data_IF_284872138700
#
_entry.id   IF_284872138700
#
_cell.length_a   1.000
_cell.length_b   1.000
_cell.length_c   1.000
_cell.angle_alpha   90.00
_cell.angle_beta   90.00
_cell.angle_gamma   90.00
#
_symmetry.space_group_name_H-M   'P 1'
#
loop_
_entity.id
_entity.type
_entity.pdbx_description
1 polymer ?
#
# COMPACT_ATOMS: atom_id res chain seq x y z
N UNK A 1 31.37 -42.12 -13.29
CA UNK A 1 31.05 -40.91 -11.90
C UNK A 1 31.47 -39.74 -12.18
N UNK A 2 31.46 -38.53 -12.79
CA UNK A 2 32.42 -37.74 -12.79
C UNK A 2 31.60 -36.40 -11.62
N UNK A 3 32.29 -36.06 -10.80
CA UNK A 3 31.88 -35.15 -9.65
C UNK A 3 32.51 -33.39 -10.20
N UNK A 4 31.53 -32.97 -10.43
CA UNK A 4 32.17 -31.17 -10.89
C UNK A 4 31.80 -30.54 -9.58
N UNK A 5 33.19 -29.90 -9.60
CA UNK A 5 33.29 -28.99 -8.12
C UNK A 5 33.70 -27.78 -8.71
N UNK A 6 32.63 -26.74 -8.83
CA UNK A 6 32.64 -25.20 -8.91
C UNK A 6 33.11 -24.71 -7.68
N UNK A 7 34.26 -23.88 -7.25
CA UNK A 7 35.05 -23.54 -6.69
C UNK A 7 35.59 -21.97 -7.21
N UNK A 8 34.49 -20.85 -6.71
CA UNK A 8 34.60 -19.73 -6.52
C UNK A 8 35.86 -19.05 -5.61
N UNK A 9 37.04 -18.73 -6.07
CA UNK A 9 38.06 -18.43 -5.02
C UNK A 9 38.35 -17.40 -5.90
N UNK A 10 38.85 -16.01 -4.88
CA UNK A 10 39.37 -14.67 -5.61
C UNK A 10 40.70 -14.49 -4.55
N UNK A 11 41.86 -13.87 -5.09
CA UNK A 11 42.83 -13.41 -4.32
C UNK A 11 42.62 -11.74 -4.57
N UNK A 12 42.17 -10.76 -3.09
CA UNK A 12 42.50 -9.67 -3.55
C UNK A 12 43.10 -8.75 -2.48
N UNK A 13 43.68 -7.61 -2.24
CA UNK A 13 44.71 -6.58 -1.47
C UNK A 13 44.13 -5.54 -1.10
N UNK A 14 43.58 -5.17 0.12
CA UNK A 14 43.50 -3.58 0.55
C UNK A 14 44.08 -2.58 -0.36
N UNK A 15 43.23 -1.77 -0.77
CA UNK A 15 44.29 -0.88 -1.46
C UNK A 15 43.68 0.54 -0.54
N UNK A 16 45.07 0.93 0.17
CA UNK A 16 44.62 2.24 1.07
C UNK A 16 44.25 3.82 0.42
N UNK A 17 44.67 3.47 -0.98
CA UNK A 17 44.42 4.92 -1.28
C UNK A 17 43.23 5.11 -2.12
N UNK A 18 42.67 4.31 -1.87
CA UNK A 18 41.25 4.49 -3.18
C UNK A 18 40.26 3.46 -1.39
N UNK A 19 40.93 2.99 -0.85
CA UNK A 19 39.90 2.34 0.85
C UNK A 19 39.17 1.01 -0.34
N UNK A 20 39.74 0.65 -1.06
CA UNK A 20 38.63 -0.52 -1.77
C UNK A 20 39.51 -1.70 -1.83
N UNK A 21 39.14 -3.29 -2.25
CA UNK A 21 39.59 -4.32 -2.19
C UNK A 21 39.22 -4.63 -3.74
N UNK A 22 41.02 -4.91 -3.84
CA UNK A 22 41.71 -4.58 -5.75
C UNK A 22 42.40 -5.88 -5.73
N UNK A 23 41.93 -6.72 -7.07
CA UNK A 23 42.40 -8.45 -7.53
C UNK A 23 44.14 -8.00 -8.55
N UNK A 24 43.80 -6.62 -8.29
CA UNK A 24 45.37 -6.29 -9.69
C UNK A 24 46.64 -6.84 -9.10
N UNK A 25 47.74 -7.09 -9.43
CA UNK A 25 48.97 -8.12 -8.95
C UNK A 25 48.59 -9.45 -8.67
N UNK A 26 47.37 -9.50 -7.79
CA UNK A 26 46.83 -11.13 -7.08
C UNK A 26 46.21 -11.56 -8.40
N UNK A 27 46.62 -13.09 -8.10
CA UNK A 27 45.66 -14.24 -8.53
C UNK A 27 45.78 -15.61 -7.76
N UNK A 28 44.87 -16.28 -8.23
CA UNK A 28 44.24 -17.67 -7.79
C UNK A 28 45.85 -18.82 -7.80
N UNK A 29 46.54 -19.87 -7.16
CA UNK A 29 47.47 -20.27 -7.58
C UNK A 29 46.86 -21.79 -7.92
N UNK A 30 47.36 -22.92 -8.68
CA UNK A 30 46.99 -23.95 -8.72
C UNK A 30 46.56 -24.89 -7.28
N UNK A 31 47.80 -24.45 -6.50
CA UNK A 31 47.35 -25.12 -4.99
C UNK A 31 45.80 -24.65 -4.41
N UNK A 32 44.87 -24.02 -4.96
CA UNK A 32 43.61 -24.04 -4.84
C UNK A 32 42.94 -25.15 -4.34
N UNK A 33 42.35 -25.49 -2.78
CA UNK A 33 41.31 -26.52 -2.57
C UNK A 33 40.14 -25.83 -1.94
N UNK A 34 39.14 -26.61 -1.51
CA UNK A 34 37.95 -26.61 -1.13
C UNK A 34 38.25 -25.65 0.85
N UNK A 35 39.47 -26.02 1.28
CA UNK A 35 39.48 -25.55 2.22
C UNK A 35 40.49 -24.70 2.55
N UNK A 36 41.26 -24.27 1.76
CA UNK A 36 42.59 -23.68 1.51
C UNK A 36 42.65 -23.02 0.10
N UNK A 37 42.92 -21.70 -0.20
CA UNK A 37 43.09 -20.56 -1.28
C UNK A 37 44.17 -20.23 -1.04
N UNK A 38 44.77 -20.75 -2.54
CA UNK A 38 46.48 -20.07 -2.62
C UNK A 38 46.58 -18.72 -3.00
N UNK A 39 47.35 -18.04 -2.37
CA UNK A 39 47.12 -16.20 -3.34
C UNK A 39 48.38 -15.98 -3.67
N UNK A 40 48.78 -16.06 -5.14
CA UNK A 40 49.82 -15.66 -5.48
C UNK A 40 50.18 -14.09 -6.09
N UNK A 41 50.58 -13.41 -5.27
CA UNK A 41 50.86 -11.94 -5.55
C UNK A 41 52.09 -10.95 -5.72
N UNK A 42 52.28 -10.06 -6.34
CA UNK A 42 53.58 -9.97 -6.60
C UNK A 42 53.93 -8.44 -6.07
N UNK A 43 53.59 -8.23 -5.02
CA UNK A 43 53.42 -6.95 -4.01
C UNK A 43 53.31 -7.32 -2.21
N UNK A 44 53.32 -6.93 -1.53
CA UNK A 44 53.77 -7.18 0.20
C UNK A 44 52.49 -6.24 0.87
N UNK A 45 50.99 -6.17 0.71
CA UNK A 45 49.87 -5.41 1.10
C UNK A 45 49.48 -6.51 2.07
N UNK A 46 48.21 -6.09 2.52
CA UNK A 46 47.29 -7.23 3.20
C UNK A 46 46.31 -7.35 2.37
N UNK A 47 46.32 -8.65 2.59
CA UNK A 47 45.81 -9.75 1.57
C UNK A 47 44.47 -10.20 2.19
N UNK A 48 43.50 -10.35 1.98
CA UNK A 48 42.18 -11.46 1.29
C UNK A 48 41.67 -12.44 0.78
N UNK A 49 41.07 -13.50 1.09
CA UNK A 49 40.46 -14.26 0.21
C UNK A 49 38.99 -13.88 -0.09
N UNK A 50 38.84 -14.06 -1.47
CA UNK A 50 37.20 -14.17 -1.73
C UNK A 50 36.43 -15.03 -2.03
N UNK A 51 36.22 -15.73 -1.06
CA UNK A 51 35.39 -17.23 -1.11
C UNK A 51 33.82 -17.17 -1.16
N UNK A 52 33.17 -17.61 -2.04
CA UNK A 52 31.65 -17.95 -2.04
C UNK A 52 31.22 -19.51 -1.30
N UNK A 53 31.04 -19.73 -0.05
CA UNK A 53 30.85 -20.42 0.59
C UNK A 53 29.65 -20.95 0.33
N UNK A 54 29.30 -22.28 -0.64
CA UNK A 54 28.10 -22.87 -0.84
C UNK A 54 27.18 -23.43 0.29
N UNK A 55 26.05 -22.39 -0.30
CA UNK A 55 24.71 -23.10 0.81
C UNK A 55 24.78 -24.90 1.05
N UNK A 56 24.91 -24.84 2.82
CA UNK A 56 24.64 -26.49 2.84
C UNK A 56 23.54 -27.51 1.93
N UNK A 57 23.42 -28.01 1.34
CA UNK A 57 22.65 -28.83 0.41
C UNK A 57 21.78 -29.32 1.37
N UNK A 58 20.18 -29.20 1.03
CA UNK A 58 19.24 -29.71 1.99
C UNK A 58 18.91 -31.38 1.93
N UNK A 59 19.10 -32.16 2.42
CA UNK A 59 19.16 -33.64 2.21
C UNK A 59 17.39 -33.91 2.50
N UNK A 60 16.67 -33.93 2.09
CA UNK A 60 15.12 -33.90 2.09
C UNK A 60 14.87 -35.32 3.05
N UNK A 61 15.61 -36.83 2.90
CA UNK A 61 15.83 -38.10 3.45
C UNK A 61 16.04 -37.48 5.05
N UNK A 62 16.62 -37.18 5.15
CA UNK A 62 16.86 -36.94 6.90
C UNK A 62 16.37 -35.90 7.12
N UNK A 63 16.06 -35.15 6.32
CA UNK A 63 14.83 -34.16 7.26
C UNK A 63 13.19 -35.05 7.42
N UNK A 64 13.02 -36.05 6.71
CA UNK A 64 11.93 -36.61 6.66
C UNK A 64 12.30 -37.74 7.99
N UNK A 65 13.14 -38.05 7.93
CA UNK A 65 13.74 -39.24 9.21
C UNK A 65 13.41 -38.67 10.67
N UNK A 66 14.36 -37.25 10.57
CA UNK A 66 14.53 -36.50 11.82
C UNK A 66 12.90 -35.73 12.23
N UNK A 67 11.61 -36.27 11.25
CA UNK A 67 10.32 -35.71 11.97
C UNK A 67 10.00 -37.01 12.42
N UNK A 68 10.34 -38.41 12.59
CA UNK A 68 10.20 -39.08 13.69
C UNK A 68 10.49 -39.17 15.28
N UNK A 69 11.30 -38.52 15.65
CA UNK A 69 12.02 -38.05 16.66
C UNK A 69 11.77 -36.42 16.84
N UNK A 70 10.76 -35.75 16.93
CA UNK A 70 10.21 -34.62 16.98
C UNK A 70 10.70 -33.83 18.35
N UNK A 71 11.30 -34.68 19.62
CA UNK A 71 11.95 -34.04 20.53
C UNK A 71 13.18 -33.26 20.53
N UNK A 72 13.86 -33.70 19.46
CA UNK A 72 15.34 -33.58 19.44
C UNK A 72 15.49 -31.89 18.55
N UNK A 73 14.26 -31.59 18.16
CA UNK A 73 14.54 -30.57 17.42
C UNK A 73 12.79 -29.68 17.57
N UNK A 74 12.44 -29.98 19.08
CA UNK A 74 11.35 -29.10 19.67
C UNK A 74 10.84 -28.11 19.32
N UNK A 75 12.20 -27.03 19.86
CA UNK A 75 12.36 -25.27 19.69
C UNK A 75 11.58 -24.96 18.22
N UNK A 76 12.52 -25.95 17.06
CA UNK A 76 12.10 -25.31 15.38
C UNK A 76 10.49 -25.96 15.38
N UNK A 77 10.19 -27.21 15.73
CA UNK A 77 8.73 -27.49 15.84
C UNK A 77 7.93 -26.20 16.13
N UNK A 78 8.20 -26.10 17.44
CA UNK A 78 7.34 -25.07 18.53
C UNK A 78 6.95 -23.79 17.62
N UNK A 79 7.91 -23.46 17.18
CA UNK A 79 8.21 -21.78 16.27
C UNK A 79 7.38 -22.16 15.11
N UNK A 80 7.60 -23.04 14.40
CA UNK A 80 6.78 -23.25 12.70
C UNK A 80 5.27 -23.33 13.02
N UNK A 81 4.67 -24.76 14.37
CA UNK A 81 3.54 -24.58 14.51
C UNK A 81 2.84 -23.28 15.56
N UNK A 82 3.61 -22.51 16.42
CA UNK A 82 3.03 -21.18 16.86
C UNK A 82 2.91 -20.33 15.50
N UNK A 83 4.22 -20.12 14.61
CA UNK A 83 3.70 -19.47 13.14
C UNK A 83 2.31 -19.87 12.55
N UNK A 84 2.20 -21.09 12.63
CA UNK A 84 1.18 -21.58 11.49
C UNK A 84 -0.37 -21.37 12.75
N UNK A 85 -0.17 -21.21 13.74
CA UNK A 85 -1.09 -20.93 14.47
C UNK A 85 -1.71 -19.60 14.55
N UNK A 86 -0.82 -18.68 14.67
CA UNK A 86 -0.98 -17.41 15.11
C UNK A 86 -1.58 -16.71 13.23
N UNK A 87 -0.61 -17.67 12.09
CA UNK A 87 -1.34 -16.97 10.71
C UNK A 87 -2.88 -17.50 10.46
N UNK A 88 -3.38 -18.63 10.91
CA UNK A 88 -4.88 -18.73 10.97
C UNK A 88 -5.64 -17.96 11.48
N UNK A 89 -4.94 -17.65 12.72
CA UNK A 89 -5.81 -16.60 13.56
C UNK A 89 -6.02 -15.40 13.19
N UNK A 90 -4.29 -14.85 12.29
CA UNK A 90 -4.90 -13.43 11.69
C UNK A 90 -5.85 -13.77 10.45
N UNK A 91 -5.59 -14.81 10.10
CA UNK A 91 -6.65 -15.08 8.62
C UNK A 91 -7.82 -14.59 8.84
N UNK A 92 -8.45 -15.30 9.77
CA UNK A 92 -9.86 -15.29 10.05
C UNK A 92 -10.38 -14.01 10.42
N UNK A 93 -9.40 -13.00 11.49
CA UNK A 93 -9.72 -11.62 11.70
C UNK A 93 -9.91 -10.80 10.75
N UNK A 94 -8.70 -11.06 9.46
CA UNK A 94 -8.53 -10.17 8.45
C UNK A 94 -9.37 -10.38 7.22
N UNK A 95 -9.86 -11.53 7.02
CA UNK A 95 -10.93 -11.93 5.88
C UNK A 95 -12.42 -11.52 6.48
N UNK A 96 -12.59 -11.26 7.82
CA UNK A 96 -13.27 -10.22 8.69
C UNK A 96 -13.23 -8.86 7.96
N UNK A 97 -11.88 -8.50 7.79
CA UNK A 97 -11.63 -7.05 7.76
C UNK A 97 -12.23 -6.73 6.62
N UNK A 98 -11.49 -7.58 5.39
CA UNK A 98 -11.72 -7.73 4.07
C UNK A 98 -13.05 -7.51 3.33
N UNK A 99 -14.50 -8.86 4.21
CA UNK A 99 -15.46 -8.23 3.82
C UNK A 99 -16.13 -7.24 4.35
N UNK A 100 -15.94 -6.76 5.37
CA UNK A 100 -16.60 -4.79 5.65
C UNK A 100 -15.64 -3.70 5.06
N UNK A 101 -14.59 -4.28 4.48
CA UNK A 101 -13.98 -3.57 3.25
C UNK A 101 -14.41 -3.63 2.02
N UNK A 102 -15.49 -4.80 1.57
CA UNK A 102 -15.83 -4.64 0.40
C UNK A 102 -16.95 -3.94 0.11
N UNK A 103 -17.63 -3.89 1.58
CA UNK A 103 -19.22 -3.35 1.58
C UNK A 103 -19.07 -1.99 1.57
N UNK A 104 -18.04 -1.32 2.51
CA UNK A 104 -17.49 0.35 2.72
C UNK A 104 -17.06 0.61 1.05
N UNK A 105 -16.30 -0.10 -0.22
CA UNK A 105 -16.09 0.46 -0.80
C UNK A 105 -17.27 0.58 -1.81
N UNK A 106 -18.55 -0.58 -1.98
CA UNK A 106 -19.12 -0.48 -3.08
C UNK A 106 -19.75 0.88 -3.00
N UNK A 107 -20.20 1.25 -4.57
CA UNK A 107 -20.98 2.27 -4.49
C UNK A 107 -22.37 2.33 -4.50
N UNK A 108 -23.28 3.54 -3.76
CA UNK A 108 -24.43 3.38 -3.12
C UNK A 108 -25.44 4.85 -3.70
N UNK A 109 -25.97 4.77 -4.46
CA UNK A 109 -27.57 5.74 -4.81
C UNK A 109 -27.00 6.66 -3.78
N UNK A 110 -26.72 8.10 -4.41
CA UNK A 110 -27.63 8.89 -3.35
C UNK A 110 -29.16 8.86 -2.78
N UNK A 111 -29.65 9.71 -1.98
CA UNK A 111 -30.90 9.75 -1.31
C UNK A 111 -31.74 10.15 -2.49
N UNK A 112 -31.23 11.52 -2.83
CA UNK A 112 -32.05 12.66 -3.80
C UNK A 112 -32.06 11.98 -5.20
N UNK A 113 -31.68 10.78 -5.44
CA UNK A 113 -31.41 10.19 -6.89
C UNK A 113 -33.15 9.81 -6.94
N UNK A 114 -33.58 10.40 -8.70
CA UNK A 114 -35.19 10.06 -8.92
C UNK A 114 -34.91 9.21 -9.87
N UNK A 115 -35.97 8.03 -9.81
CA UNK A 115 -36.28 7.10 -10.79
C UNK A 115 -36.63 7.41 -12.28
N UNK A 116 -36.49 8.28 -12.23
CA UNK A 116 -37.06 9.08 -14.06
C UNK A 116 -35.28 9.44 -14.54
N UNK A 117 -34.43 9.50 -13.31
CA UNK A 117 -33.22 9.96 -14.26
C UNK A 117 -32.61 9.04 -14.82
N UNK A 118 -31.65 9.27 -16.07
CA UNK A 118 -31.34 8.57 -16.92
C UNK A 118 -30.19 8.20 -17.01
N UNK A 119 -29.37 9.49 -16.45
CA UNK A 119 -27.97 9.71 -16.48
C UNK A 119 -27.21 9.46 -14.87
N UNK A 120 -25.91 9.00 -15.59
CA UNK A 120 -25.27 8.47 -14.08
C UNK A 120 -23.77 8.84 -13.78
N UNK A 121 -23.36 9.64 -12.73
CA UNK A 121 -22.30 9.99 -12.53
C UNK A 121 -21.71 8.82 -11.18
N UNK A 122 -20.81 8.54 -11.15
CA UNK A 122 -20.11 7.72 -9.94
C UNK A 122 -19.43 8.82 -9.14
N UNK A 123 -19.87 9.29 -8.22
CA UNK A 123 -18.87 10.34 -7.20
C UNK A 123 -18.33 9.64 -5.90
N UNK A 124 -16.48 10.04 -6.34
CA UNK A 124 -15.95 9.29 -5.18
C UNK A 124 -15.47 10.46 -3.79
N UNK A 125 -15.67 10.07 -3.05
CA UNK A 125 -15.57 11.61 -2.09
C UNK A 125 -14.36 10.94 -0.53
N UNK A 126 -12.92 11.31 -1.45
CA UNK A 126 -12.07 11.48 -0.43
C UNK A 126 -11.59 11.98 0.69
N UNK A 127 -11.54 11.46 2.26
CA UNK A 127 -11.57 12.27 3.34
C UNK A 127 -9.73 12.31 3.44
N UNK A 128 -9.49 12.94 3.84
CA UNK A 128 -7.78 13.24 4.13
C UNK A 128 -7.55 12.52 5.43
N UNK A 129 -6.03 11.98 5.60
CA UNK A 129 -5.54 11.13 6.59
C UNK A 129 -4.70 12.18 8.02
N UNK A 130 -5.26 13.50 7.74
CA UNK A 130 -4.73 13.86 9.33
C UNK A 130 -5.73 13.66 10.35
N UNK A 131 -5.32 14.35 11.55
CA UNK A 131 -5.91 14.05 12.86
C UNK A 131 -7.03 14.75 12.87
N UNK A 132 -8.29 14.09 13.09
CA UNK A 132 -9.97 14.55 13.13
C UNK A 132 -10.32 15.29 11.82
N UNK A 133 -9.68 14.62 10.57
CA UNK A 133 -9.95 14.53 9.43
C UNK A 133 -11.72 14.16 9.00
N UNK A 134 -12.31 13.44 9.74
CA UNK A 134 -13.53 13.31 9.37
C UNK A 134 -14.53 14.39 10.36
N UNK A 135 -15.55 14.27 9.04
CA UNK A 135 -16.90 14.66 9.66
C UNK A 135 -18.38 14.21 10.20
N UNK A 136 -18.86 14.43 10.65
CA UNK A 136 -20.30 13.96 10.99
C UNK A 136 -21.42 15.09 10.80
N UNK A 137 -21.08 16.47 10.10
CA UNK A 137 -21.66 17.37 9.61
C UNK A 137 -22.10 17.14 8.25
N UNK A 138 -23.34 17.42 7.81
CA UNK A 138 -23.98 17.25 6.77
C UNK A 138 -23.36 17.79 5.35
N UNK A 139 -22.58 17.24 4.62
CA UNK A 139 -22.17 17.94 3.46
C UNK A 139 -23.14 17.75 1.79
N UNK A 140 -22.80 18.96 1.17
CA UNK A 140 -24.10 18.89 0.49
C UNK A 140 -22.49 19.71 -0.97
N UNK A 141 -23.11 19.44 -2.33
CA UNK A 141 -22.71 19.46 -3.49
C UNK A 141 -23.22 20.32 -4.49
N UNK A 142 -22.19 20.85 -5.61
CA UNK A 142 -22.90 21.41 -6.75
C UNK A 142 -21.77 20.36 -8.15
N UNK A 143 -22.25 20.30 -8.97
CA UNK A 143 -21.47 19.63 -10.46
C UNK A 143 -22.31 20.53 -11.12
N UNK A 144 -21.37 21.16 -11.53
CA UNK A 144 -21.31 22.00 -12.81
C UNK A 144 -20.81 21.45 -13.95
N UNK A 145 -20.93 21.68 -15.54
CA UNK A 145 -20.47 21.29 -16.26
C UNK A 145 -20.72 21.98 -17.92
N UNK A 146 -20.76 22.00 -18.67
CA UNK A 146 -20.87 22.62 -20.13
C UNK A 146 -22.65 22.41 -20.25
N UNK A 147 -23.30 21.54 -20.18
CA UNK A 147 -24.66 21.36 -21.06
C UNK A 147 -25.63 21.14 -19.60
N UNK A 148 -25.08 21.66 -17.99
CA UNK A 148 -26.10 22.48 -16.83
C UNK A 148 -25.50 21.99 -15.91
N UNK A 149 -26.20 21.72 -14.61
CA UNK A 149 -25.82 21.33 -13.30
C UNK A 149 -26.54 20.37 -13.03
N UNK A 150 -25.85 19.68 -11.52
CA UNK A 150 -26.91 18.58 -11.17
C UNK A 150 -27.99 19.18 -9.93
N UNK A 151 -27.74 19.76 -9.99
CA UNK A 151 -28.50 21.04 -8.42
C UNK A 151 -27.88 20.64 -7.61
N UNK A 152 -28.56 21.04 -6.08
CA UNK A 152 -27.95 20.44 -4.86
C UNK A 152 -28.24 19.37 -4.08
N UNK A 153 -27.01 18.66 -4.52
CA UNK A 153 -27.04 16.88 -3.69
C UNK A 153 -26.36 17.11 -2.54
N UNK A 154 -27.06 16.18 -1.31
CA UNK A 154 -26.63 15.63 -0.32
C UNK A 154 -25.70 14.19 -0.58
N UNK A 155 -24.70 14.41 0.25
CA UNK A 155 -23.72 13.02 0.46
C UNK A 155 -24.27 12.27 1.16
N UNK A 156 -25.85 11.80 1.44
CA UNK A 156 -26.65 10.89 2.22
C UNK A 156 -26.97 9.67 1.40
N UNK A 157 -27.73 8.69 1.58
CA UNK A 157 -27.72 7.70 1.23
C UNK A 157 -29.16 7.15 2.06
N UNK A 158 -30.33 7.12 1.07
CA UNK A 158 -31.46 6.19 1.84
C UNK A 158 -31.27 5.22 3.32
N UNK A 159 -30.88 4.94 3.26
CA UNK A 159 -30.73 3.35 4.24
C UNK A 159 -29.79 3.87 5.70
N UNK A 160 -29.52 5.07 5.79
CA UNK A 160 -28.93 6.04 7.11
C UNK A 160 -27.52 5.45 7.18
N UNK A 161 -26.95 4.38 6.49
CA UNK A 161 -25.34 3.88 6.14
C UNK A 161 -24.87 4.68 5.64
N UNK A 162 -23.58 5.21 6.33
CA UNK A 162 -22.82 6.54 5.60
C UNK A 162 -22.85 7.83 5.41
N UNK A 163 -24.08 8.03 6.79
CA UNK A 163 -24.03 9.45 7.47
C UNK A 163 -22.95 10.48 7.80
N UNK A 164 -22.28 9.62 8.27
CA UNK A 164 -20.19 10.18 8.40
C UNK A 164 -19.28 9.57 7.67
N UNK A 165 -18.78 10.78 7.78
CA UNK A 165 -17.02 10.83 6.60
C UNK A 165 -15.94 10.53 7.47
N UNK A 166 -15.52 9.28 7.83
CA UNK A 166 -14.43 8.91 8.49
C UNK A 166 -13.75 9.28 8.29
N UNK A 167 -12.19 10.03 8.98
CA UNK A 167 -10.75 9.96 8.62
C UNK A 167 -10.08 8.70 7.58
N UNK A 168 -9.60 9.34 6.53
CA UNK A 168 -8.97 8.27 5.46
C UNK A 168 -10.35 7.38 4.85
N UNK A 169 -11.07 7.86 5.02
CA UNK A 169 -12.44 7.28 4.42
C UNK A 169 -12.33 7.80 2.31
N UNK A 170 -12.86 6.81 2.01
CA UNK A 170 -13.08 6.68 0.79
C UNK A 170 -14.39 5.95 0.22
N UNK A 171 -15.56 6.45 -0.05
CA UNK A 171 -16.79 6.94 -0.45
C UNK A 171 -17.04 6.89 -1.70
N UNK A 172 -17.69 5.76 -2.66
CA UNK A 172 -18.66 5.93 -3.63
C UNK A 172 -19.94 6.08 -3.54
N UNK A 173 -20.37 6.71 -4.34
CA UNK A 173 -21.72 7.32 -4.74
C UNK A 173 -21.82 7.52 -6.02
N UNK A 174 -22.85 6.49 -5.72
CA UNK A 174 -24.21 7.01 -7.68
C UNK A 174 -24.73 8.63 -7.59
N UNK A 175 -24.63 9.09 -8.43
CA UNK A 175 -25.55 10.45 -8.36
C UNK A 175 -26.30 10.51 -9.81
N UNK A 176 -27.49 10.68 -9.59
CA UNK A 176 -28.42 10.59 -10.97
C UNK A 176 -28.99 11.52 -11.55
N UNK A 177 -28.75 11.81 -12.79
CA UNK A 177 -29.59 13.07 -13.35
C UNK A 177 -29.85 13.24 -14.28
N UNK A 178 -31.35 14.30 -15.06
CA UNK A 178 -31.72 14.20 -15.91
C UNK A 178 -31.27 13.63 -17.29
N UNK A 179 -30.38 14.61 -17.28
CA UNK A 179 -29.57 14.62 -18.75
C UNK A 179 -27.88 14.66 -18.52
N UNK A 180 -26.96 14.77 -19.24
CA UNK A 180 -25.78 14.58 -19.70
C UNK A 180 -25.76 16.01 -18.77
N UNK A 181 -24.25 16.02 -17.95
CA UNK A 181 -23.67 17.74 -17.72
C UNK A 181 -22.92 18.16 -18.56
N UNK A 182 -22.32 17.62 -19.35
CA UNK A 182 -21.10 17.91 -20.76
C UNK A 182 -19.97 17.93 -19.98
N UNK A 183 -19.08 18.40 -20.34
CA UNK A 183 -17.38 17.96 -19.48
C UNK A 183 -17.89 19.09 -18.43
N UNK A 184 -17.14 18.20 -17.13
CA UNK A 184 -17.76 18.92 -15.76
C UNK A 184 -16.55 20.45 -15.95
N UNK A 185 -16.51 21.21 -15.45
CA UNK A 185 -16.11 22.73 -15.03
C UNK A 185 -15.74 22.76 -13.86
N UNK A 186 -16.55 23.03 -12.87
CA UNK A 186 -16.42 22.84 -11.25
C UNK A 186 -17.50 22.33 -10.15
N UNK A 187 -16.72 21.88 -9.34
CA UNK A 187 -17.36 21.41 -7.69
C UNK A 187 -17.52 22.29 -6.76
N UNK A 188 -18.95 22.54 -5.98
CA UNK A 188 -19.14 23.21 -5.08
C UNK A 188 -19.27 22.24 -4.12
N UNK A 189 -18.28 22.35 -2.88
CA UNK A 189 -18.71 21.43 -1.91
C UNK A 189 -18.69 22.25 -0.93
N UNK A 190 -19.43 21.85 0.51
CA UNK A 190 -19.38 22.51 1.78
C UNK A 190 -20.31 21.75 2.66
N UNK A 191 -20.54 22.05 3.52
CA UNK A 191 -21.26 21.79 5.15
C UNK A 191 -21.85 22.35 5.66
N UNK A 192 -22.88 22.03 6.78
CA UNK A 192 -23.38 22.75 7.23
C UNK A 192 -22.86 23.03 8.91
N UNK A 193 -22.17 22.17 9.53
CA UNK A 193 -21.13 22.44 10.63
C UNK A 193 -21.77 21.93 11.84
N UNK A 194 -22.94 20.96 11.20
CA UNK A 194 -23.54 20.19 12.54
C UNK A 194 -23.05 19.42 13.29
N UNK A 195 -21.84 19.08 13.07
CA UNK A 195 -21.08 18.29 13.80
C UNK A 195 -21.16 18.16 15.26
N UNK A 196 -20.49 17.19 15.92
CA UNK A 196 -19.89 17.31 17.28
C UNK A 196 -18.80 17.54 17.80
N UNK A 197 -18.36 18.81 18.54
CA UNK A 197 -16.56 18.65 18.75
C UNK A 197 -16.17 19.10 17.55
N UNK A 198 -15.02 18.02 17.30
CA UNK A 198 -13.87 18.25 16.33
C UNK A 198 -14.25 17.22 14.69
N UNK A 199 -15.38 17.03 15.12
CA UNK A 199 -15.96 16.55 14.06
C UNK A 199 -17.15 17.11 13.24
N UNK A 200 -17.28 18.40 13.64
CA UNK A 200 -17.39 20.01 12.88
C UNK A 200 -16.68 19.66 11.88
N UNK A 201 -15.10 19.72 12.03
CA UNK A 201 -14.17 20.07 10.97
C UNK A 201 -14.44 19.07 9.38
N UNK A 202 -14.49 19.49 8.81
CA UNK A 202 -13.84 18.04 7.74
C UNK A 202 -12.00 18.40 7.02
N UNK A 203 -11.54 17.42 6.75
CA UNK A 203 -10.06 17.56 5.96
C UNK A 203 -10.31 17.45 4.80
N UNK A 204 -11.04 17.44 3.69
CA UNK A 204 -11.48 17.01 2.34
C UNK A 204 -10.06 17.00 0.83
N UNK A 205 -9.74 15.80 0.86
CA UNK A 205 -8.50 15.48 0.06
C UNK A 205 -8.45 15.90 -1.75
N UNK A 206 -9.82 14.75 -1.91
CA UNK A 206 -10.24 15.30 -3.10
C UNK A 206 -11.70 14.65 -3.67
N UNK A 207 -12.46 14.76 -4.80
CA UNK A 207 -13.31 14.26 -4.99
C UNK A 207 -13.48 14.43 -6.66
N UNK A 208 -13.60 12.48 -6.91
CA UNK A 208 -13.59 11.84 -8.16
C UNK A 208 -14.83 11.96 -8.84
N UNK A 209 -15.06 12.28 -10.28
CA UNK A 209 -16.52 12.52 -10.64
C UNK A 209 -15.58 11.29 -11.80
N UNK A 210 -16.84 9.79 -11.94
CA UNK A 210 -16.62 9.48 -13.29
C UNK A 210 -18.45 9.14 -14.11
N UNK A 211 -18.03 10.08 -15.03
CA UNK A 211 -18.95 9.21 -15.88
C UNK A 211 -18.94 8.26 -16.26
N UNK A 212 -20.39 7.26 -16.57
CA UNK A 212 -21.19 6.00 -15.93
C UNK A 212 -21.11 5.70 -17.52
N UNK A 213 -21.47 6.40 -18.47
CA UNK A 213 -21.54 5.51 -19.84
C UNK A 213 -20.12 6.71 -20.36
N UNK A 214 -19.72 7.43 -20.52
CA UNK A 214 -18.45 7.70 -21.01
C UNK A 214 -17.55 7.10 -20.48
N UNK A 215 -17.33 6.89 -19.60
CA UNK A 215 -15.89 6.17 -18.47
C UNK A 215 -14.70 7.65 -18.46
N UNK A 216 -14.93 8.65 -18.97
CA UNK A 216 -14.83 10.10 -18.48
C UNK A 216 -14.55 10.32 -17.03
N UNK A 217 -13.49 10.54 -16.62
CA UNK A 217 -12.99 10.95 -15.19
C UNK A 217 -12.02 12.03 -14.92
N UNK A 218 -13.05 12.84 -14.00
CA UNK A 218 -12.85 14.06 -13.73
C UNK A 218 -12.41 14.54 -12.34
N UNK A 219 -11.40 15.36 -12.19
CA UNK A 219 -10.97 15.23 -10.48
C UNK A 219 -10.90 16.78 -9.43
N UNK A 220 -11.14 16.74 -8.56
CA UNK A 220 -11.41 17.63 -8.16
C UNK A 220 -10.40 17.75 -6.82
N UNK A 221 -9.22 18.40 -6.93
CA UNK A 221 -8.69 18.54 -5.88
C UNK A 221 -8.49 19.94 -4.73
N UNK A 222 -8.66 19.46 -3.47
CA UNK A 222 -9.02 20.40 -2.64
C UNK A 222 -7.74 20.10 -1.33
N UNK A 223 -7.58 19.26 -1.07
CA UNK A 223 -6.78 19.38 0.22
C UNK A 223 -6.44 20.21 1.07
N UNK A 224 -7.41 20.79 1.72
CA UNK A 224 -7.71 22.04 2.97
C UNK A 224 -8.84 21.43 3.75
N UNK A 225 -8.62 22.42 4.94
CA UNK A 225 -9.86 22.36 6.02
C UNK A 225 -11.11 23.02 5.56
N UNK A 226 -12.10 22.01 5.39
CA UNK A 226 -13.66 22.83 5.37
C UNK A 226 -14.19 22.95 7.11
N UNK A 227 -13.54 24.03 7.95
CA UNK A 227 -13.31 24.20 9.13
C UNK A 227 -13.72 25.33 9.22
N UNK A 228 -14.80 25.88 10.04
CA UNK A 228 -14.60 27.33 11.16
C UNK A 228 -13.52 27.54 12.07
N UNK A 229 -13.13 26.49 12.17
CA UNK A 229 -11.54 26.40 13.27
C UNK A 229 -10.44 26.42 13.01
N UNK A 230 -10.10 26.00 11.37
CA UNK A 230 -8.82 25.42 11.11
C UNK A 230 -8.86 26.11 9.43
N UNK A 231 -7.59 26.08 9.10
CA UNK A 231 -7.38 26.52 7.76
C UNK A 231 -7.63 28.42 7.82
N UNK A 232 -8.39 28.29 6.80
CA UNK A 232 -9.21 29.96 6.80
C UNK A 232 -10.34 30.17 7.11
N UNK A 233 -10.70 29.25 7.88
CA UNK A 233 -12.13 29.30 8.91
C UNK A 233 -13.67 29.16 7.25
N UNK A 234 -13.45 28.85 6.42
CA UNK A 234 -14.05 28.42 5.12
C UNK A 234 -14.64 26.84 5.13
N UNK A 235 -15.83 26.91 5.38
CA UNK A 235 -16.84 25.54 5.19
C UNK A 235 -17.10 25.37 3.92
N UNK A 236 -16.97 26.39 2.86
CA UNK A 236 -17.81 26.06 1.25
C UNK A 236 -16.59 26.43 0.73
N UNK A 237 -16.34 25.53 -0.58
CA UNK A 237 -15.13 25.40 -1.44
C UNK A 237 -15.57 25.16 -3.05
N UNK A 238 -15.01 26.14 -3.81
CA UNK A 238 -15.21 25.45 -5.41
C UNK A 238 -14.05 24.97 -6.05
N UNK A 239 -14.09 23.86 -6.36
CA UNK A 239 -12.97 23.72 -6.76
C UNK A 239 -12.85 23.08 -8.47
N UNK A 240 -12.13 23.76 -9.16
CA UNK A 240 -12.23 23.63 -10.94
C UNK A 240 -11.86 22.19 -10.79
N UNK A 241 -12.25 21.74 -12.14
CA UNK A 241 -11.60 20.49 -12.99
C UNK A 241 -10.34 20.27 -13.05
N UNK A 242 -9.42 19.86 -12.21
CA UNK A 242 -7.50 19.53 -11.94
C UNK A 242 -7.30 19.04 -13.58
N UNK A 243 -6.34 19.82 -13.91
CA UNK A 243 -5.44 19.58 -14.89
C UNK A 243 -4.08 18.59 -15.03
N UNK A 244 -3.54 18.19 -15.89
CA UNK A 244 -2.17 17.04 -15.48
C UNK A 244 -0.76 17.92 -14.54
N UNK A 245 -0.77 19.07 -15.17
CA UNK A 245 0.06 19.86 -14.03
C UNK A 245 -0.33 19.97 -12.98
N UNK A 246 -1.46 19.77 -12.29
CA UNK A 246 -2.16 19.69 -11.04
C UNK A 246 -1.73 19.26 -10.29
N UNK A 247 -2.53 17.55 -11.22
CA UNK A 247 -2.41 16.67 -10.56
C UNK A 247 -1.00 15.68 -10.39
N UNK A 248 0.23 16.19 -11.17
CA UNK A 248 1.35 16.45 -10.73
C UNK A 248 2.12 16.95 -9.98
N UNK A 249 1.75 18.21 -9.60
CA UNK A 249 2.08 19.17 -8.42
C UNK A 249 1.15 18.52 -7.16
N UNK A 250 0.22 18.20 -7.25
CA UNK A 250 -0.32 17.58 -5.89
C UNK A 250 0.15 16.49 -5.59
N UNK A 251 0.53 15.37 -6.84
CA UNK A 251 1.42 14.06 -5.88
C UNK A 251 2.60 14.14 -5.25
N UNK A 252 3.44 15.54 -5.67
CA UNK A 252 4.55 15.92 -5.45
C UNK A 252 4.97 16.77 -3.81
N UNK A 253 3.58 17.33 -3.34
CA UNK A 253 3.66 17.66 -2.26
C UNK A 253 3.27 17.27 -1.43
N UNK A 254 2.91 15.81 -1.03
CA UNK A 254 1.75 15.31 0.13
C UNK A 254 3.26 14.25 0.87
N UNK A 255 3.01 14.37 2.23
CA UNK A 255 3.18 13.17 3.01
C UNK A 255 2.14 12.75 3.20
N UNK A 256 0.77 12.63 3.04
CA UNK A 256 -0.68 11.98 2.90
C UNK A 256 -0.09 10.96 2.06
N UNK A 257 0.52 11.62 0.71
CA UNK A 257 0.97 10.53 0.20
C UNK A 257 1.62 9.38 0.08
N UNK A 258 2.82 10.04 0.76
CA UNK A 258 3.85 9.09 1.36
C UNK A 258 3.32 8.03 2.02
N UNK A 259 2.53 8.47 3.30
CA UNK A 259 2.00 7.35 4.07
C UNK A 259 0.65 6.47 3.48
N UNK A 260 0.32 7.06 2.33
CA UNK A 260 -0.78 6.44 1.96
C UNK A 260 -0.17 5.22 0.94
N UNK A 261 1.41 5.75 0.29
CA UNK A 261 1.98 5.03 -0.77
C UNK A 261 2.69 3.65 0.39
N UNK A 262 3.37 4.11 1.66
CA UNK A 262 3.78 3.15 2.71
C UNK A 262 2.59 2.60 3.51
N UNK A 263 1.90 2.47 3.61
CA UNK A 263 0.50 2.00 3.57
C UNK A 263 0.20 1.03 2.85
N UNK A 264 -0.01 1.38 1.54
CA UNK A 264 0.12 0.39 -0.06
C UNK A 264 0.89 -0.97 -0.24
N UNK A 265 2.16 0.20 -0.05
CA UNK A 265 3.49 -0.81 -0.70
C UNK A 265 4.22 -1.84 0.32
N UNK A 266 4.68 -1.00 1.32
CA UNK A 266 5.00 -1.69 2.82
C UNK A 266 4.22 -3.19 3.00
N UNK A 267 4.64 -3.94 2.44
CA UNK A 267 4.05 -5.34 2.95
C UNK A 267 3.88 -5.79 4.56
N UNK A 268 3.95 -5.42 5.16
CA UNK A 268 3.98 -6.16 6.39
C UNK A 268 2.93 -4.61 6.95
N UNK A 269 2.97 -3.32 6.88
CA UNK A 269 2.03 -2.29 6.51
C UNK A 269 0.68 -2.42 6.46
N UNK A 270 0.55 -3.06 5.30
CA UNK A 270 -0.29 -2.78 4.21
C UNK A 270 -1.22 -4.08 4.83
N UNK A 271 -0.80 -4.98 5.14
CA UNK A 271 -1.76 -6.15 6.16
C UNK A 271 -2.33 -5.43 6.93
N UNK A 272 -2.48 -4.24 7.99
CA UNK A 272 -3.18 -3.71 8.84
C UNK A 272 -3.69 -2.53 8.30
N UNK A 273 -3.26 -1.54 7.29
CA UNK A 273 -3.61 -0.98 6.71
C UNK A 273 -4.11 -0.99 5.54
N UNK A 274 -5.42 -0.37 4.98
CA UNK A 274 -5.93 -0.08 3.65
C UNK A 274 -6.75 1.14 3.41
N UNK A 275 -6.10 1.84 3.19
CA UNK A 275 -7.25 3.14 3.02
C UNK A 275 -8.02 3.07 1.63
N UNK A 276 -7.10 2.46 0.60
CA UNK A 276 -8.03 2.26 -1.09
C UNK A 276 -7.99 1.22 -1.40
N UNK A 277 -9.34 0.77 -2.40
CA UNK A 277 -9.55 0.04 -2.86
C UNK A 277 -8.20 -0.38 -3.39
N UNK A 278 -7.37 -1.95 -3.21
CA UNK A 278 -6.59 -1.88 -3.75
C UNK A 278 -6.67 -3.62 -4.44
N UNK A 279 -5.58 -4.17 -5.16
CA UNK A 279 -5.84 -5.52 -6.15
C UNK A 279 -6.10 -7.05 -4.98
N UNK A 280 -5.36 -6.43 -4.09
CA UNK A 280 -4.63 -7.89 -3.24
C UNK A 280 -5.09 -7.80 -1.77
N UNK A 281 -5.95 -8.24 -1.45
CA UNK A 281 -7.23 -8.38 0.25
C UNK A 281 -5.89 -8.43 0.99
N UNK A 282 -6.09 -7.72 2.51
CA UNK A 282 -4.90 -8.01 3.68
C UNK A 282 -4.87 -9.74 3.54
N UNK A 283 -5.81 -10.64 3.64
CA UNK A 283 -5.19 -12.29 3.39
C UNK A 283 -4.15 -12.90 2.29
N UNK A 284 -4.05 -11.96 1.64
CA UNK A 284 -2.96 -12.63 0.26
C UNK A 284 -1.67 -11.82 1.10
N UNK A 285 -1.92 -10.24 1.19
CA UNK A 285 -0.85 -9.68 1.67
C UNK A 285 0.06 -10.93 2.66
N UNK A 286 -1.04 -11.03 4.16
CA UNK A 286 -0.37 -11.78 5.36
C UNK A 286 -0.18 -12.89 4.47
N UNK A 287 -0.50 -13.94 3.86
CA UNK A 287 0.08 -14.93 3.10
C UNK A 287 1.71 -14.67 2.41
N UNK A 288 2.00 -13.82 1.47
CA UNK A 288 2.89 -13.08 1.02
C UNK A 288 3.75 -12.82 1.86
N UNK A 289 3.70 -12.11 3.33
CA UNK A 289 4.12 -12.23 4.52
C UNK A 289 5.10 -13.17 4.98
N UNK A 290 3.97 -14.32 5.51
CA UNK A 290 4.72 -15.94 6.02
C UNK A 290 5.21 -16.50 4.78
N UNK A 291 5.12 -16.13 3.58
CA UNK A 291 5.62 -17.10 2.70
C UNK A 291 7.42 -16.20 2.43
N UNK A 292 7.34 -15.03 2.27
CA UNK A 292 8.86 -14.57 2.85
C UNK A 292 9.03 -14.94 4.08
N UNK A 293 8.67 -14.57 5.03
CA UNK A 293 9.43 -15.37 6.75
C UNK A 293 9.54 -16.53 6.60
N UNK A 294 9.24 -17.93 5.83
CA UNK A 294 9.66 -19.38 5.96
C UNK A 294 10.88 -19.15 5.00
N UNK A 295 10.95 -18.32 3.73
CA UNK A 295 11.73 -18.24 2.91
C UNK A 295 13.51 -18.00 3.84
N UNK A 296 13.01 -17.00 4.50
CA UNK A 296 14.10 -16.21 5.52
C UNK A 296 14.58 -17.20 6.32
N UNK A 297 13.49 -18.33 6.55
CA UNK A 297 14.62 -19.17 7.37
C UNK A 297 14.98 -20.36 7.36
N UNK A 298 14.25 -20.77 5.72
CA UNK A 298 14.86 -22.00 5.04
C UNK A 298 16.60 -21.52 4.90
N UNK A 299 16.46 -19.92 3.66
CA UNK A 299 18.18 -19.77 3.75
C UNK A 299 18.99 -19.14 4.37
N UNK A 300 18.35 -19.31 5.79
CA UNK A 300 19.23 -19.11 7.09
C UNK A 300 19.80 -20.32 7.22
N UNK A 301 18.78 -21.77 7.21
CA UNK A 301 19.01 -22.95 7.47
C UNK A 301 20.32 -23.25 6.57
N UNK A 302 20.35 -22.88 5.24
CA UNK A 302 21.12 -23.68 4.86
C UNK A 302 22.40 -22.71 4.40
N UNK A 303 22.31 -21.78 5.47
CA UNK A 303 24.07 -20.86 5.84
C UNK A 303 24.54 -21.50 7.40
N UNK A 304 23.74 -22.10 8.19
CA UNK A 304 24.20 -22.52 9.66
C UNK A 304 23.23 -24.14 9.27
#
# INVERSE_FOLDING_TARGET
TYTLLNLISGCRYWDETNNTWSSEGCRVGPLTTKYKTQCLCNHLTSFGTDSVVAPNTIDFNNVWAKFANLSENAAVFATVISLCVLYVILLIGLRHMDKKDLVKWGAVPLEDNLPTDTYHYQVTVQTGMKKNAGTDSQVRFIVSGEDGDSGVRRLAVADGHRKTLPRGSIYNYVMSTESCLGALTFLRVWHDNSGTGKSQSWYLDQVQICDLQTSDRFIFLCDRWLAVEEDDGMVDRILPVAGLEDLIAFKQLFSSSARKKLANDHLWVSVFSRPTRSNFTRVQRLSCCMSLLFLTMITNAMWF
#
